data_IF_989516821775
#
_entry.id   IF_989516821775
#
_cell.length_a   1.000
_cell.length_b   1.000
_cell.length_c   1.000
_cell.angle_alpha   90.00
_cell.angle_beta   90.00
_cell.angle_gamma   90.00
#
_symmetry.space_group_name_H-M   'P 1'
#
loop_
_entity.id
_entity.type
_entity.pdbx_description
1 polymer ?
#
# COMPACT_ATOMS: atom_id res chain seq x y z
N UNK A 1 -14.81 37.96 -16.19
CA UNK A 1 -14.59 39.50 -16.08
C UNK A 1 -15.52 40.09 -15.24
N UNK A 2 -15.54 40.47 -13.90
CA UNK A 2 -16.49 41.98 -13.26
C UNK A 2 -15.57 41.82 -12.17
N UNK A 3 -15.44 42.96 -12.03
CA UNK A 3 -13.97 44.07 -10.80
C UNK A 3 -14.93 44.16 -9.48
N UNK A 4 -14.76 43.96 -8.40
CA UNK A 4 -15.25 44.79 -7.46
C UNK A 4 -14.41 44.93 -7.02
N UNK A 5 -13.41 46.40 -6.47
CA UNK A 5 -12.90 47.26 -5.28
C UNK A 5 -14.12 47.81 -4.65
N UNK A 6 -13.79 47.54 -2.71
CA UNK A 6 -14.50 48.26 -2.17
C UNK A 6 -13.66 48.55 -0.88
N UNK A 7 -13.20 49.56 -0.52
CA UNK A 7 -12.16 49.86 0.52
C UNK A 7 -12.87 49.63 1.77
N UNK A 8 -12.08 50.02 2.79
CA UNK A 8 -11.89 49.90 4.61
C UNK A 8 -13.17 50.33 5.24
N UNK A 9 -13.39 49.66 6.12
CA UNK A 9 -14.43 50.12 7.20
C UNK A 9 -13.14 49.37 8.51
N UNK A 10 -12.97 50.52 9.26
CA UNK A 10 -12.07 50.32 10.46
C UNK A 10 -12.85 49.28 11.63
N UNK A 11 -13.39 48.44 12.11
CA UNK A 11 -13.96 48.47 13.50
C UNK A 11 -12.77 47.19 14.14
N UNK A 12 -12.28 47.19 15.17
CA UNK A 12 -11.32 46.91 15.58
C UNK A 12 -12.33 45.49 16.73
N UNK A 13 -12.12 44.17 16.01
CA UNK A 13 -12.49 43.08 16.83
C UNK A 13 -11.20 42.24 16.61
N UNK A 14 -10.26 42.21 17.58
CA UNK A 14 -9.35 40.89 17.96
C UNK A 14 -10.05 40.07 18.05
N UNK A 15 -10.29 39.03 16.82
CA UNK A 15 -10.81 37.77 17.10
C UNK A 15 -9.22 37.13 16.64
N UNK A 16 -8.74 36.39 17.52
CA UNK A 16 -7.63 35.87 17.24
C UNK A 16 -8.25 34.48 16.59
N UNK A 17 -8.57 34.64 15.03
CA UNK A 17 -9.02 33.42 14.28
C UNK A 17 -7.33 33.04 13.97
N UNK A 18 -7.14 32.33 14.84
CA UNK A 18 -6.20 31.32 14.59
C UNK A 18 -6.25 30.61 13.52
N UNK A 19 -5.86 31.15 12.33
CA UNK A 19 -5.80 30.41 10.84
C UNK A 19 -5.19 29.03 11.12
N UNK A 20 -5.85 28.14 11.20
CA UNK A 20 -5.50 26.56 11.02
C UNK A 20 -4.82 26.92 9.41
N UNK A 21 -3.54 27.14 9.28
CA UNK A 21 -3.12 27.11 7.76
C UNK A 21 -3.24 25.60 7.77
N UNK A 22 -3.91 25.01 7.16
CA UNK A 22 -4.11 24.01 6.31
C UNK A 22 -3.02 23.57 5.54
N UNK A 23 -2.40 22.63 6.61
CA UNK A 23 -0.87 22.25 5.88
C UNK A 23 -0.83 22.01 4.44
N UNK A 24 -0.89 22.10 3.35
CA UNK A 24 -0.92 22.15 2.10
C UNK A 24 0.47 21.31 1.22
N UNK A 25 1.13 20.50 2.61
CA UNK A 25 2.38 19.71 2.47
C UNK A 25 2.27 18.72 1.35
N UNK A 26 0.96 17.72 0.94
CA UNK A 26 1.31 16.98 0.15
C UNK A 26 1.34 17.04 -1.58
N UNK A 27 0.98 18.24 -1.62
CA UNK A 27 0.39 18.84 -3.16
C UNK A 27 1.43 19.79 -3.48
N UNK A 28 1.78 21.24 -2.61
CA UNK A 28 2.50 22.15 -3.38
C UNK A 28 3.62 21.38 -3.13
N UNK A 29 4.46 20.76 -2.27
CA UNK A 29 5.97 20.56 -2.36
C UNK A 29 5.89 18.71 -2.16
N UNK A 30 6.38 17.75 -3.04
CA UNK A 30 7.36 16.81 -3.03
C UNK A 30 7.55 16.66 -4.40
N UNK A 31 9.32 17.59 -4.21
CA UNK A 31 10.22 17.04 -5.02
C UNK A 31 10.63 15.79 -3.88
N UNK A 32 10.01 14.56 -4.23
CA UNK A 32 10.69 12.99 -3.95
C UNK A 32 12.14 13.56 -5.03
N UNK A 33 13.49 13.77 -3.91
CA UNK A 33 14.59 13.62 -4.32
C UNK A 33 15.14 12.30 -3.67
N UNK A 34 16.16 11.80 -4.36
CA UNK A 34 16.48 10.56 -4.41
C UNK A 34 17.87 11.04 -3.21
N UNK A 35 18.07 9.53 -1.97
CA UNK A 35 19.02 10.53 -1.17
C UNK A 35 20.40 10.11 -1.57
N UNK A 36 20.62 9.48 -2.78
CA UNK A 36 21.68 8.87 -3.19
C UNK A 36 21.09 8.28 -4.21
N UNK A 37 22.47 7.74 -5.58
CA UNK A 37 22.08 7.33 -6.83
C UNK A 37 22.15 5.59 -6.45
N UNK A 38 22.80 5.32 -5.46
CA UNK A 38 22.28 3.85 -5.65
C UNK A 38 21.46 3.51 -4.57
N UNK A 39 21.06 1.84 -4.67
CA UNK A 39 20.10 1.43 -3.74
C UNK A 39 20.75 1.74 -2.10
N UNK A 40 19.39 1.73 -1.82
CA UNK A 40 19.71 1.81 -0.09
C UNK A 40 19.81 0.90 0.65
N UNK A 41 19.37 -0.55 -0.80
CA UNK A 41 18.85 -2.16 0.03
C UNK A 41 18.89 -2.38 -1.63
N UNK A 42 19.84 -4.10 -1.29
CA UNK A 42 19.71 -4.77 -2.34
C UNK A 42 19.75 -5.92 -2.20
N UNK A 43 19.51 -6.40 -3.76
CA UNK A 43 19.47 -8.30 -3.51
C UNK A 43 20.37 -8.89 -3.24
N UNK A 44 20.25 -10.22 -2.62
CA UNK A 44 21.52 -11.32 -2.04
C UNK A 44 22.14 -12.22 -3.34
N UNK A 45 22.64 -11.73 -4.51
CA UNK A 45 23.03 -13.12 -4.93
C UNK A 45 23.18 -14.54 -4.74
N UNK A 46 22.82 -15.12 -5.29
CA UNK A 46 23.34 -16.89 -4.46
C UNK A 46 22.43 -16.84 -3.14
N UNK A 47 22.16 -16.24 -2.84
CA UNK A 47 20.76 -16.11 -1.23
C UNK A 47 19.71 -16.54 -1.46
N UNK A 48 18.78 -17.00 -0.88
CA UNK A 48 16.82 -16.98 -1.10
C UNK A 48 16.33 -15.57 -1.46
N UNK A 49 16.90 -14.56 -1.08
CA UNK A 49 16.77 -13.25 -1.83
C UNK A 49 17.37 -12.77 -3.07
N UNK A 50 18.19 -13.89 -4.46
CA UNK A 50 18.63 -13.13 -5.20
C UNK A 50 18.27 -12.39 -6.07
N UNK A 51 17.14 -12.52 -5.83
CA UNK A 51 16.01 -11.11 -6.79
C UNK A 51 15.37 -10.91 -5.78
N UNK A 52 14.81 -9.34 -5.35
CA UNK A 52 14.04 -8.73 -4.41
C UNK A 52 12.66 -8.60 -5.42
N UNK A 53 11.30 -8.59 -4.55
CA UNK A 53 10.11 -8.62 -5.64
C UNK A 53 9.79 -6.98 -5.15
N UNK A 54 8.96 -6.26 -6.11
CA UNK A 54 8.48 -5.29 -5.82
C UNK A 54 7.89 -5.33 -4.61
N UNK A 55 7.06 -4.04 -4.17
CA UNK A 55 6.25 -3.70 -2.87
C UNK A 55 6.75 -4.34 -1.76
N UNK A 56 7.68 -4.41 -0.93
CA UNK A 56 7.61 -4.53 0.65
C UNK A 56 7.06 -3.34 0.99
N UNK A 57 6.91 -3.52 2.75
CA UNK A 57 6.68 -2.62 3.41
C UNK A 57 7.29 -1.53 4.57
N UNK A 58 7.47 -0.22 4.55
CA UNK A 58 8.25 -0.01 5.38
C UNK A 58 7.47 1.24 6.86
N UNK A 59 7.99 0.43 8.02
CA UNK A 59 7.07 1.48 8.72
C UNK A 59 8.14 1.79 9.93
N UNK A 60 7.48 3.00 10.50
CA UNK A 60 8.33 3.87 11.86
C UNK A 60 7.40 3.55 13.06
N UNK A 61 8.04 2.79 13.92
CA UNK A 61 7.87 2.28 15.03
C UNK A 61 8.70 2.19 16.24
N UNK A 62 8.60 2.88 17.19
CA UNK A 62 9.45 3.95 18.00
C UNK A 62 10.89 4.58 17.31
N UNK A 63 11.72 4.05 18.27
CA UNK A 63 12.71 4.30 17.83
C UNK A 63 13.50 3.89 16.72
N UNK A 64 12.56 3.29 15.83
CA UNK A 64 13.05 1.91 14.75
C UNK A 64 12.58 1.69 13.74
N UNK A 65 12.85 1.84 12.80
CA UNK A 65 12.59 1.64 11.06
C UNK A 65 12.13 -0.09 10.63
N UNK A 66 11.19 -0.46 10.31
CA UNK A 66 10.89 -1.66 10.29
C UNK A 66 10.60 -1.91 8.53
N UNK A 67 11.17 -2.88 7.98
CA UNK A 67 11.50 -2.95 7.18
C UNK A 67 11.21 -4.53 6.25
N UNK A 68 9.33 -5.23 6.00
CA UNK A 68 9.25 -6.63 5.40
C UNK A 68 9.32 -6.16 3.80
N UNK A 69 10.00 -7.21 3.07
CA UNK A 69 10.56 -7.41 1.92
C UNK A 69 10.48 -8.65 1.22
N UNK A 70 9.95 -9.15 -0.06
CA UNK A 70 9.60 -10.21 -0.19
C UNK A 70 11.00 -10.39 -1.30
N UNK A 71 11.62 -11.86 -0.84
CA UNK A 71 12.81 -12.18 -1.74
C UNK A 71 12.10 -13.53 -2.77
N UNK A 72 13.02 -13.34 -3.77
CA UNK A 72 13.10 -14.91 -4.13
C UNK A 72 14.42 -15.72 -5.14
N UNK A 73 14.85 -16.66 -5.40
CA UNK A 73 15.71 -16.98 -5.99
C UNK A 73 15.00 -17.26 -7.67
N UNK A 74 15.26 -16.86 -8.72
CA UNK A 74 14.58 -17.18 -9.90
C UNK A 74 15.18 -19.09 -10.20
N UNK A 75 16.31 -19.13 -9.70
CA UNK A 75 16.74 -20.39 -9.93
C UNK A 75 16.58 -21.69 -9.32
N UNK A 76 15.77 -21.49 -8.24
CA UNK A 76 15.19 -22.56 -7.20
C UNK A 76 13.90 -22.96 -7.73
N UNK A 77 13.63 -24.27 -7.30
CA UNK A 77 12.40 -24.79 -8.26
C UNK A 77 11.64 -25.86 -6.74
N UNK A 78 10.66 -25.82 -6.16
CA UNK A 78 9.65 -24.27 -7.21
C UNK A 78 9.70 -23.00 -6.92
N UNK A 79 9.50 -22.35 -7.43
CA UNK A 79 9.43 -20.50 -7.31
C UNK A 79 8.66 -20.45 -6.04
N UNK A 80 9.06 -19.42 -5.16
CA UNK A 80 8.42 -19.17 -4.36
C UNK A 80 9.46 -17.84 -3.75
N UNK A 81 8.06 -17.17 -3.87
CA UNK A 81 8.24 -16.11 -2.43
C UNK A 81 8.25 -15.61 -1.33
N UNK A 82 9.12 -15.11 -0.60
CA UNK A 82 9.39 -15.88 0.37
C UNK A 82 9.61 -14.14 1.58
N UNK A 83 9.14 -14.22 2.65
CA UNK A 83 9.23 -12.68 3.23
C UNK A 83 10.63 -13.04 4.15
N UNK A 84 11.58 -11.63 3.74
CA UNK A 84 12.37 -10.96 5.10
C UNK A 84 12.04 -9.90 5.51
N UNK A 85 12.92 -9.79 6.76
CA UNK A 85 13.06 -8.67 7.29
C UNK A 85 13.96 -7.75 7.63
N UNK A 86 13.99 -6.67 7.79
CA UNK A 86 15.48 -5.46 8.03
C UNK A 86 14.51 -4.62 9.09
N UNK A 87 15.77 -3.86 9.75
CA UNK A 87 15.91 -2.52 10.47
C UNK A 87 16.28 -2.07 10.41
N UNK A 88 16.11 -0.71 10.55
CA UNK A 88 16.75 0.57 10.49
C UNK A 88 16.49 1.53 11.90
N UNK A 89 17.60 2.18 11.75
CA UNK A 89 17.72 3.50 13.11
C UNK A 89 17.22 4.88 12.35
N UNK A 90 17.72 5.08 11.13
CA UNK A 90 17.64 6.07 10.55
C UNK A 90 16.60 6.07 9.32
N UNK A 91 16.29 5.29 8.66
CA UNK A 91 15.46 4.78 7.64
C UNK A 91 16.61 4.86 6.00
N UNK A 92 17.47 4.74 6.39
CA UNK A 92 18.56 4.58 5.31
C UNK A 92 19.55 3.85 5.15
N UNK A 93 20.43 3.23 6.19
CA UNK A 93 20.98 2.28 6.60
C UNK A 93 20.06 0.90 6.96
N UNK A 94 20.44 -0.59 6.79
CA UNK A 94 19.29 -0.83 6.59
C UNK A 94 20.30 -2.39 6.98
N UNK A 95 19.61 -3.23 8.07
CA UNK A 95 20.20 -4.34 8.82
C UNK A 95 19.39 -5.30 8.56
N UNK A 96 19.86 -6.61 7.71
CA UNK A 96 18.93 -7.57 7.70
C UNK A 96 18.38 -8.85 8.74
N UNK A 97 17.51 -8.76 9.18
CA UNK A 97 17.11 -9.92 10.43
C UNK A 97 17.96 -11.45 10.24
N UNK A 98 19.06 -12.29 11.23
CA UNK A 98 19.11 -12.98 10.58
C UNK A 98 18.99 -14.34 10.55
N UNK A 99 17.83 -14.06 11.19
CA UNK A 99 17.04 -15.43 10.72
C UNK A 99 15.94 -15.48 9.55
N UNK A 100 16.67 -14.55 8.28
CA UNK A 100 15.74 -14.38 7.33
C UNK A 100 16.13 -15.32 6.46
N UNK A 101 15.27 -15.92 5.30
CA UNK A 101 13.89 -15.49 5.64
C UNK A 101 13.13 -15.88 6.60
N UNK A 102 12.06 -14.97 6.92
CA UNK A 102 11.17 -15.02 7.77
C UNK A 102 9.91 -15.89 8.22
N UNK A 103 9.94 -15.81 6.75
CA UNK A 103 8.60 -16.70 6.22
C UNK A 103 8.96 -17.64 5.04
N UNK A 104 9.16 -18.76 4.38
CA UNK A 104 9.74 -19.45 3.58
C UNK A 104 8.46 -20.48 3.10
N UNK A 105 7.97 -20.89 3.65
CA UNK A 105 6.86 -22.27 3.82
C UNK A 105 5.50 -22.14 2.58
N UNK A 106 5.15 -20.95 2.80
CA UNK A 106 4.31 -20.79 1.69
C UNK A 106 4.65 -18.83 0.81
N UNK A 107 3.46 -18.97 -0.22
CA UNK A 107 4.11 -17.70 -0.94
C UNK A 107 3.23 -16.61 -0.34
N UNK A 108 4.77 -15.61 -0.42
CA UNK A 108 4.11 -13.89 0.27
C UNK A 108 4.48 -12.88 -0.51
N UNK A 109 3.49 -12.42 -1.08
CA UNK A 109 4.03 -11.08 -1.86
C UNK A 109 3.23 -9.65 -1.92
N UNK A 110 3.55 -9.18 -2.87
CA UNK A 110 2.93 -7.30 -2.11
C UNK A 110 2.33 -6.97 -1.38
N UNK A 111 3.21 -6.85 -0.10
CA UNK A 111 2.91 -6.75 1.68
C UNK A 111 2.74 -5.35 1.62
N UNK A 112 1.55 -5.55 2.80
CA UNK A 112 1.49 -4.15 3.25
C UNK A 112 1.15 -4.47 4.86
N UNK A 113 1.68 -4.02 5.72
CA UNK A 113 1.53 -3.71 7.41
C UNK A 113 0.74 -2.85 7.74
N UNK A 114 -0.32 -3.33 8.61
CA UNK A 114 -1.06 -2.21 9.56
C UNK A 114 -0.80 -2.78 11.06
N UNK A 115 -0.37 -1.83 12.35
CA UNK A 115 -0.47 -1.53 13.53
C UNK A 115 -2.35 -1.97 13.53
N UNK A 116 -2.31 -2.90 14.66
CA UNK A 116 -3.75 -3.06 15.03
C UNK A 116 -3.60 -3.21 16.16
N UNK A 117 -3.95 -2.23 17.17
CA UNK A 117 -3.43 -2.23 18.75
C UNK A 117 -1.87 -2.72 19.42
N UNK A 118 -1.88 -3.97 19.62
CA UNK A 118 -0.51 -4.43 20.42
C UNK A 118 -0.37 -5.16 19.14
N UNK A 119 -0.45 -5.68 17.80
CA UNK A 119 -0.43 -6.42 17.01
C UNK A 119 -0.35 -5.85 15.58
N UNK A 120 0.52 -6.54 14.74
CA UNK A 120 0.93 -6.14 13.36
C UNK A 120 -0.83 -6.86 12.27
N UNK A 121 -1.37 -6.48 11.36
CA UNK A 121 -1.98 -7.58 10.49
C UNK A 121 -0.99 -7.17 9.00
N UNK A 122 -0.59 -8.35 8.31
CA UNK A 122 -0.15 -8.15 7.17
C UNK A 122 -1.30 -8.77 5.72
N UNK A 123 -1.57 -7.85 5.43
CA UNK A 123 -2.44 -8.14 3.79
C UNK A 123 -1.34 -8.31 2.88
N UNK A 124 -0.96 -9.48 2.42
CA UNK A 124 -0.40 -9.95 1.07
C UNK A 124 -0.89 -10.28 0.01
N UNK A 125 -0.17 -10.78 -0.85
CA UNK A 125 -0.39 -11.39 -2.02
C UNK A 125 -0.13 -13.03 -1.89
N UNK A 126 -0.51 -14.15 -1.68
CA UNK A 126 -0.46 -15.58 -1.70
C UNK A 126 -0.57 -15.97 -3.09
N UNK A 127 -0.69 -17.64 -2.68
CA UNK A 127 -0.62 -18.14 -4.26
C UNK A 127 -1.43 -18.08 -4.75
N UNK A 128 -1.55 -18.36 -6.01
CA UNK A 128 -2.43 -18.08 -6.89
C UNK A 128 -2.99 -16.45 -7.25
N UNK A 129 -2.27 -15.47 -6.70
CA UNK A 129 -2.56 -13.89 -6.44
C UNK A 129 -4.33 -13.50 -5.81
N UNK A 130 -4.07 -14.25 -4.54
CA UNK A 130 -4.95 -14.10 -3.67
C UNK A 130 -4.89 -13.61 -2.40
N UNK A 131 -5.26 -12.53 -2.03
CA UNK A 131 -5.30 -11.84 -1.03
C UNK A 131 -5.14 -12.55 0.27
N UNK A 132 -4.52 -12.46 1.43
CA UNK A 132 -4.61 -13.04 2.61
C UNK A 132 -4.18 -12.36 3.60
N UNK A 133 -4.50 -12.70 4.49
CA UNK A 133 -3.89 -12.18 5.92
C UNK A 133 -3.28 -13.09 7.16
N UNK A 134 -2.48 -12.09 7.71
CA UNK A 134 -1.08 -12.84 9.00
C UNK A 134 -1.36 -11.55 9.90
N UNK A 135 -1.45 -12.40 10.95
CA UNK A 135 -1.24 -11.54 12.47
C UNK A 135 0.41 -12.04 12.87
N UNK A 136 0.94 -11.07 13.52
CA UNK A 136 2.22 -11.31 14.36
C UNK A 136 1.89 -10.18 15.65
N UNK A 137 2.77 -10.27 16.63
CA UNK A 137 2.81 -9.34 18.00
C UNK A 137 4.24 -8.89 17.87
N UNK A 138 5.19 -9.24 17.45
CA UNK A 138 6.18 -8.92 17.14
C UNK A 138 7.14 -8.09 15.70
N UNK A 139 6.44 -8.31 15.03
CA UNK A 139 6.34 -8.30 13.59
C UNK A 139 7.52 -9.12 12.71
N UNK A 140 7.67 -10.22 13.26
CA UNK A 140 9.29 -11.51 12.92
C UNK A 140 8.32 -12.64 12.85
N UNK A 141 7.80 -13.25 13.73
CA UNK A 141 6.73 -14.15 14.04
C UNK A 141 5.10 -14.36 13.22
N UNK A 142 4.96 -14.66 12.17
CA UNK A 142 3.95 -14.91 11.45
C UNK A 142 3.07 -16.20 11.63
N UNK A 143 1.61 -15.79 12.20
CA UNK A 143 0.14 -16.45 12.28
C UNK A 143 -0.15 -16.39 10.70
N UNK A 144 -0.25 -17.21 9.87
CA UNK A 144 -1.10 -16.97 8.49
C UNK A 144 -2.75 -17.46 9.13
N UNK A 145 -3.94 -16.37 9.00
CA UNK A 145 -4.94 -16.38 8.93
C UNK A 145 -6.03 -17.26 7.90
N UNK A 146 -5.32 -16.90 7.01
CA UNK A 146 -6.03 -17.24 5.48
C UNK A 146 -5.68 -16.74 4.36
N UNK A 147 -6.74 -16.86 3.22
CA UNK A 147 -7.13 -16.34 2.22
C UNK A 147 -8.08 -15.45 2.59
N UNK A 148 -8.23 -14.21 2.15
CA UNK A 148 -9.20 -13.32 2.41
C UNK A 148 -10.84 -13.69 1.83
N UNK A 149 -11.93 -13.96 2.75
CA UNK A 149 -13.04 -13.90 1.83
C UNK A 149 -13.87 -12.76 1.69
N UNK A 150 -13.16 -12.55 0.37
CA UNK A 150 -14.03 -11.37 -1.03
C UNK A 150 -15.51 -11.65 -1.20
N UNK A 151 -16.54 -11.01 -1.32
CA UNK A 151 -17.85 -11.49 -1.66
C UNK A 151 -18.30 -9.82 -2.41
N UNK A 152 -19.19 -10.50 -3.28
CA UNK A 152 -19.92 -9.21 -4.25
C UNK A 152 -21.02 -8.58 -3.26
N UNK A 153 -21.67 -7.57 -3.79
CA UNK A 153 -22.28 -6.39 -3.27
C UNK A 153 -23.63 -7.56 -2.26
N UNK A 154 -24.24 -8.87 -3.07
CA UNK A 154 -25.16 -9.44 -2.86
C UNK A 154 -24.76 -10.52 -1.69
N UNK A 155 -23.16 -10.65 -1.51
CA UNK A 155 -22.87 -11.51 -0.31
C UNK A 155 -22.36 -12.93 -0.82
N UNK A 156 -22.49 -13.05 -2.23
CA UNK A 156 -22.10 -14.23 -3.09
C UNK A 156 -19.93 -14.15 -3.00
N UNK A 157 -19.68 -15.38 -3.01
CA UNK A 157 -18.21 -15.45 -3.39
C UNK A 157 -18.12 -13.95 -4.51
N UNK A 158 -16.75 -13.76 -4.76
CA UNK A 158 -16.35 -13.17 -6.05
C UNK A 158 -16.08 -14.26 -6.78
N UNK A 159 -15.97 -13.96 -8.44
CA UNK A 159 -15.63 -15.35 -9.47
C UNK A 159 -13.65 -15.47 -9.12
N UNK A 160 -13.87 -16.84 -9.28
CA UNK A 160 -12.52 -17.30 -9.16
C UNK A 160 -10.93 -16.51 -9.61
N UNK A 161 -10.32 -16.48 -8.90
CA UNK A 161 -8.92 -16.08 -10.15
C UNK A 161 -8.71 -15.26 -9.02
N UNK A 162 -7.52 -14.45 -9.60
CA UNK A 162 -6.95 -13.63 -8.85
C UNK A 162 -7.22 -12.34 -8.32
N UNK A 163 -7.23 -11.59 -6.98
CA UNK A 163 -7.55 -10.57 -6.28
C UNK A 163 -6.49 -10.32 -5.59
N UNK A 164 -5.42 -9.57 -6.19
CA UNK A 164 -4.72 -8.98 -5.30
C UNK A 164 -3.86 -8.27 -5.03
N UNK A 165 -2.96 -7.68 -4.44
CA UNK A 165 -2.18 -6.50 -4.40
C UNK A 165 -2.87 -5.45 -3.22
N UNK A 166 -3.41 -6.21 -1.72
CA UNK A 166 -4.25 -5.53 -0.67
C UNK A 166 -3.89 -4.61 0.14
N UNK A 167 -4.51 -2.97 -0.08
CA UNK A 167 -4.54 -2.31 0.45
C UNK A 167 -5.53 -1.93 1.60
N UNK A 168 -5.07 -2.27 2.78
CA UNK A 168 -5.82 -2.02 4.03
C UNK A 168 -6.42 -0.69 4.24
N UNK A 169 -6.97 -0.27 5.28
CA UNK A 169 -7.54 0.89 5.67
C UNK A 169 -8.37 0.60 6.49
N UNK A 170 -8.14 1.28 8.45
CA UNK A 170 -9.10 1.19 9.19
C UNK A 170 -9.68 2.74 9.54
N UNK A 171 -11.24 2.58 9.34
CA UNK A 171 -11.18 4.17 9.67
C UNK A 171 -13.11 3.88 10.79
N UNK A 172 -13.48 4.19 11.44
CA UNK A 172 -14.32 4.36 11.69
C UNK A 172 -15.07 3.24 12.80
N UNK A 173 -14.48 2.33 13.17
CA UNK A 173 -15.10 0.61 13.55
C UNK A 173 -15.01 -0.30 11.62
N UNK A 174 -14.80 0.10 10.55
CA UNK A 174 -14.98 -0.25 9.40
C UNK A 174 -13.67 -0.23 9.13
N UNK A 175 -12.88 -1.31 8.04
CA UNK A 175 -11.60 -1.80 7.46
C UNK A 175 -12.23 -1.75 6.30
N UNK A 176 -11.66 -1.15 5.25
CA UNK A 176 -11.56 -0.76 3.86
C UNK A 176 -10.53 -1.45 3.00
N UNK A 177 -10.66 -2.39 2.55
CA UNK A 177 -9.80 -3.16 1.71
C UNK A 177 -10.06 -3.01 0.29
N UNK A 178 -8.93 -2.37 -0.59
CA UNK A 178 -8.39 -2.22 -1.86
C UNK A 178 -7.61 -2.86 -2.03
N UNK A 179 -8.63 -3.62 -3.12
CA UNK A 179 -7.79 -4.86 -4.31
C UNK A 179 -8.00 -4.75 -5.72
N UNK A 180 -7.02 -5.14 -5.94
CA UNK A 180 -7.24 -5.27 -8.13
C UNK A 180 -7.37 -6.91 -8.10
N UNK A 181 -7.99 -7.04 -9.60
CA UNK A 181 -8.04 -7.87 -10.12
C UNK A 181 -7.76 -8.36 -11.73
N UNK A 182 -6.12 -9.11 -11.72
CA UNK A 182 -5.28 -8.63 -12.87
C UNK A 182 -5.29 -7.60 -13.70
N UNK A 183 -4.73 -6.19 -12.77
CA UNK A 183 -4.44 -5.18 -12.42
C UNK A 183 -5.22 -4.39 -13.64
N UNK A 184 -6.55 -5.17 -13.60
CA UNK A 184 -8.01 -4.12 -14.58
C UNK A 184 -8.28 -3.00 -13.92
N UNK A 185 -8.48 -2.94 -12.57
CA UNK A 185 -8.94 -1.88 -11.53
C UNK A 185 -8.42 -2.06 -10.19
N UNK A 186 -9.51 -1.27 -9.40
CA UNK A 186 -9.22 -1.46 -7.70
C UNK A 186 -10.52 -1.23 -7.54
N UNK A 187 -10.88 -2.37 -7.04
CA UNK A 187 -12.54 -2.74 -5.85
C UNK A 187 -12.14 -2.22 -4.72
N UNK A 188 -13.30 -1.86 -3.80
CA UNK A 188 -13.07 -1.67 -2.70
C UNK A 188 -14.51 -2.36 -2.01
N UNK A 189 -13.72 -3.19 -1.18
CA UNK A 189 -14.29 -4.22 0.02
C UNK A 189 -14.48 -3.77 1.46
N UNK A 190 -15.33 -3.76 2.05
CA UNK A 190 -15.59 -3.99 3.92
C UNK A 190 -15.84 -4.69 4.56
N UNK A 191 -14.96 -4.51 5.62
CA UNK A 191 -15.11 -5.60 6.60
C UNK A 191 -15.27 -4.70 8.28
N UNK A 192 -16.07 -5.64 9.20
CA UNK A 192 -15.88 -4.95 10.86
C UNK A 192 -15.59 -6.08 11.36
N UNK A 193 -14.91 -7.36 11.08
CA UNK A 193 -14.26 -8.61 11.39
C UNK A 193 -13.04 -9.05 10.92
N UNK A 194 -12.73 -8.64 10.02
CA UNK A 194 -11.88 -9.00 9.18
C UNK A 194 -11.40 -10.74 8.41
N UNK A 195 -12.83 -11.02 8.95
CA UNK A 195 -12.89 -12.26 8.11
C UNK A 195 -13.72 -12.45 6.60
N UNK A 196 -15.12 -11.76 6.78
CA UNK A 196 -15.58 -11.26 5.46
C UNK A 196 -15.97 -9.81 5.07
N UNK A 197 -15.27 -9.98 3.74
CA UNK A 197 -14.85 -8.79 2.88
C UNK A 197 -16.36 -8.65 2.09
N UNK A 198 -17.54 -7.66 2.20
CA UNK A 198 -18.12 -7.40 0.91
C UNK A 198 -17.91 -6.14 0.34
N UNK A 199 -17.89 -6.29 -0.85
CA UNK A 199 -17.87 -5.08 -2.12
C UNK A 199 -18.80 -4.04 -1.82
N UNK A 200 -18.03 -2.80 -1.70
CA UNK A 200 -18.76 -1.60 -2.06
C UNK A 200 -19.77 -1.44 -3.22
N UNK A 201 -19.01 -1.83 -4.56
CA UNK A 201 -19.30 -2.10 -5.84
C UNK A 201 -18.77 -2.97 -6.45
N UNK A 202 -19.43 -3.84 -7.38
CA UNK A 202 -18.96 -5.08 -7.97
C UNK A 202 -18.69 -4.40 -9.12
N UNK A 203 -18.19 -3.43 -9.82
CA UNK A 203 -17.36 -2.56 -10.71
C UNK A 203 -16.41 -1.91 -9.98
N UNK A 204 -15.04 -1.84 -10.70
CA UNK A 204 -13.76 -1.28 -10.23
C UNK A 204 -14.35 0.51 -10.26
N UNK A 205 -13.97 0.88 -8.71
CA UNK A 205 -14.35 2.04 -8.42
C UNK A 205 -13.15 2.95 -9.04
N UNK A 206 -11.65 2.41 -9.62
CA UNK A 206 -10.76 3.22 -9.70
C UNK A 206 -10.35 2.40 -11.09
N UNK A 207 -9.97 2.97 -12.60
CA UNK A 207 -10.18 2.16 -13.66
C UNK A 207 -8.88 3.26 -14.55
N UNK A 208 -7.86 1.87 -15.33
CA UNK A 208 -6.98 2.40 -15.94
C UNK A 208 -7.23 3.67 -16.89
N UNK A 209 -6.20 4.07 -16.84
CA UNK A 209 -6.05 5.58 -18.05
C UNK A 209 -7.34 6.70 -17.16
N UNK A 210 -7.13 7.91 -17.85
CA UNK A 210 -7.13 7.98 -19.22
C UNK A 210 -5.71 8.12 -19.59
N UNK A 211 -4.77 8.45 -18.45
CA UNK A 211 -3.02 8.83 -18.86
C UNK A 211 -2.46 7.75 -19.69
N UNK A 212 -1.34 8.42 -20.57
CA UNK A 212 -0.61 6.89 -21.47
C UNK A 212 0.31 6.15 -20.32
N UNK A 213 0.66 7.09 -19.05
CA UNK A 213 1.09 6.04 -18.09
C UNK A 213 0.44 4.92 -17.39
N UNK A 214 -0.48 4.81 -17.09
CA UNK A 214 -1.52 4.47 -16.79
C UNK A 214 -2.69 3.61 -17.65
N UNK A 215 -2.82 3.76 -18.52
CA UNK A 215 -3.53 2.84 -19.84
C UNK A 215 -4.22 1.68 -20.02
N UNK A 216 -2.91 0.68 -19.33
CA UNK A 216 -3.32 -0.25 -19.55
C UNK A 216 -3.62 -1.11 -18.24
N UNK A 217 -3.04 -0.97 -16.97
CA UNK A 217 -2.66 -1.66 -15.97
C UNK A 217 -2.75 -0.90 -14.33
N UNK A 218 -3.32 -0.86 -13.26
CA UNK A 218 -3.12 -0.38 -12.29
C UNK A 218 -3.31 -1.16 -11.02
N UNK A 219 -2.07 -1.00 -10.01
CA UNK A 219 -2.47 -1.23 -8.65
C UNK A 219 -1.94 -0.16 -7.86
N UNK A 220 -2.62 -0.71 -6.44
CA UNK A 220 -2.59 0.24 -5.47
C UNK A 220 -1.69 -0.06 -4.07
N UNK A 221 -0.93 0.88 -3.68
CA UNK A 221 -0.06 0.58 -2.57
C UNK A 221 -0.33 0.85 -1.45
N UNK A 222 -0.66 2.40 -1.31
CA UNK A 222 -1.06 2.75 0.07
C UNK A 222 -2.43 4.21 -0.05
N UNK A 223 -2.92 3.75 1.16
CA UNK A 223 -3.82 5.19 1.43
C UNK A 223 -3.07 5.90 2.56
N UNK A 224 -2.68 7.35 2.82
CA UNK A 224 -2.27 8.10 3.03
C UNK A 224 -3.56 9.62 3.26
N UNK A 225 -3.78 9.73 4.76
CA UNK A 225 -4.59 10.56 5.39
C UNK A 225 -3.23 11.65 5.90
N UNK A 226 -4.02 13.14 5.17
CA UNK A 226 -3.52 14.64 5.93
C UNK A 226 -4.50 15.45 5.51
N UNK A 227 -4.18 16.08 6.62
CA UNK A 227 -5.91 17.14 6.84
C UNK A 227 -7.16 16.97 5.79
N UNK A 228 -7.58 15.54 6.83
CA UNK A 228 -8.91 15.15 6.21
C UNK A 228 -8.90 14.38 4.68
N UNK A 229 -7.89 14.59 4.25
CA UNK A 229 -7.57 14.23 2.54
C UNK A 229 -7.46 12.66 2.61
N UNK A 230 -7.70 12.47 1.59
CA UNK A 230 -7.05 10.83 1.09
C UNK A 230 -5.82 11.16 -0.09
N UNK A 231 -4.90 10.30 0.22
CA UNK A 231 -4.39 10.15 -0.71
C UNK A 231 -3.68 8.60 -1.42
N UNK A 232 -4.46 8.40 -2.03
CA UNK A 232 -3.81 6.84 -2.78
C UNK A 232 -2.57 6.63 -3.86
N UNK A 233 -1.55 6.27 -3.37
CA UNK A 233 -0.78 5.82 -4.17
C UNK A 233 -0.68 4.94 -4.77
N UNK A 234 -0.82 5.14 -6.17
CA UNK A 234 -0.93 4.08 -7.29
C UNK A 234 -0.02 3.80 -8.24
N UNK A 235 0.05 2.94 -8.86
CA UNK A 235 1.12 2.24 -9.58
C UNK A 235 0.38 1.89 -10.85
N UNK A 236 0.70 2.11 -11.89
CA UNK A 236 -0.05 2.28 -13.33
C UNK A 236 1.08 2.36 -14.49
N UNK A 237 0.66 1.44 -15.53
CA UNK A 237 1.62 1.25 -16.91
C UNK A 237 0.52 1.26 -18.09
N UNK A 238 1.07 2.15 -19.10
CA UNK A 238 1.00 2.04 -19.97
C UNK A 238 1.68 0.99 -21.43
N UNK A 239 2.46 0.35 -20.67
CA UNK A 239 3.98 -0.03 -21.81
C UNK A 239 3.00 -2.01 -21.57
N UNK A 240 2.86 -2.37 -22.92
CA UNK A 240 2.54 -3.61 -23.39
C UNK A 240 3.75 -4.16 -22.90
N UNK A 241 4.34 -4.20 -23.14
CA UNK A 241 6.25 -5.16 -23.19
C UNK A 241 6.61 -5.50 -21.91
N UNK A 242 7.30 -6.43 -21.94
CA UNK A 242 7.80 -7.09 -20.19
C UNK A 242 8.95 -7.37 -20.63
N UNK A 243 9.95 -6.58 -19.80
CA UNK A 243 9.28 -6.61 -18.21
C UNK A 243 9.09 -4.43 -18.18
N UNK A 244 7.67 -4.49 -17.48
CA UNK A 244 7.13 -3.50 -18.01
C UNK A 244 7.10 -2.18 -17.54
N UNK A 245 7.18 -0.61 -17.23
CA UNK A 245 7.35 0.49 -16.97
C UNK A 245 6.47 0.77 -16.20
N UNK A 246 6.67 0.91 -15.34
CA UNK A 246 5.97 1.26 -13.98
C UNK A 246 5.69 2.40 -13.50
N UNK A 247 4.78 3.77 -13.45
CA UNK A 247 5.16 4.53 -13.00
C UNK A 247 3.87 5.00 -11.67
N UNK A 248 4.62 5.66 -10.51
CA UNK A 248 4.20 5.91 -9.29
C UNK A 248 3.42 7.08 -9.37
N UNK A 249 2.22 7.36 -8.91
CA UNK A 249 1.65 8.58 -8.73
C UNK A 249 0.82 8.50 -7.41
N UNK A 250 0.14 9.79 -7.05
CA UNK A 250 -0.76 10.42 -5.90
C UNK A 250 -1.91 10.46 -6.93
N UNK A 251 -3.02 10.26 -6.25
CA UNK A 251 -4.39 10.51 -6.40
C UNK A 251 -5.20 11.02 -5.32
N UNK A 252 -5.41 12.02 -5.32
CA UNK A 252 -6.72 12.57 -4.03
C UNK A 252 -8.02 12.27 -3.92
N UNK A 253 -8.40 12.09 -2.68
CA UNK A 253 -10.05 12.31 -2.70
C UNK A 253 -10.82 12.47 -1.63
N UNK A 254 -11.51 13.28 -1.56
CA UNK A 254 -12.20 13.93 -0.47
C UNK A 254 -12.73 12.96 0.92
N UNK A 255 -12.94 11.69 0.03
CA UNK A 255 -13.85 10.58 0.82
C UNK A 255 -12.49 9.19 0.53
N UNK A 256 -13.21 8.25 1.17
CA UNK A 256 -12.65 6.50 0.93
C UNK A 256 -13.53 5.85 0.64
#
# INVERSE_FOLDING_TARGET
MCLRRSALGLFCCVLFLSQCEADDRLLNHPIFEPVQTTPIFEAAPGQWDAKIRERGWVMKDGDSWKMWYTGYDPDKQPLTMKLGYATSKDGISWTRHPQNPIISDFWVEDIMVVRDEQRYLMFAEGAGDQAQLLESTDGIQWKRLGTLDVRLTNGQPIPAGPYGTPTAWFENGVWNLFYERRDAGIWLARSTDLKTWTNVSDEPIIKPGPEPFDSLMIAMNQVIKVDGKYFAVLHGTGSPEKPRQWCTTLFESDDL
#
